data_IF_846999963536
#
_entry.id   IF_846999963536
#
_cell.length_a   1.000
_cell.length_b   1.000
_cell.length_c   1.000
_cell.angle_alpha   90.00
_cell.angle_beta   90.00
_cell.angle_gamma   90.00
#
_symmetry.space_group_name_H-M   'P 1'
#
loop_
_entity.id
_entity.type
_entity.pdbx_description
1 polymer ?
#
# COMPACT_ATOMS: atom_id res chain seq x y z
N UNK A 1 3.91 16.42 14.97
CA UNK A 1 4.99 16.41 13.92
C UNK A 1 4.05 15.10 13.18
N UNK A 2 4.56 15.44 11.67
CA UNK A 2 3.57 13.89 10.67
C UNK A 2 4.68 13.28 10.07
N UNK A 3 4.51 12.36 10.48
CA UNK A 3 5.57 10.90 10.46
C UNK A 3 5.15 9.93 9.39
N UNK A 4 5.55 9.00 8.23
CA UNK A 4 5.67 8.52 7.29
C UNK A 4 6.02 7.21 7.48
N UNK A 5 5.52 6.15 7.49
CA UNK A 5 6.14 4.92 7.24
C UNK A 5 5.25 3.53 6.50
N UNK A 6 6.56 2.84 5.54
CA UNK A 6 5.68 2.07 4.79
C UNK A 6 6.08 0.33 4.82
N UNK A 7 5.63 -0.49 4.32
CA UNK A 7 5.57 -2.07 4.26
C UNK A 7 5.86 -2.25 2.78
N UNK A 8 6.20 -3.24 2.13
CA UNK A 8 6.19 -3.47 0.81
C UNK A 8 6.78 -5.18 0.68
N UNK A 9 5.92 -6.26 0.46
CA UNK A 9 5.82 -7.26 0.16
C UNK A 9 7.02 -7.82 -1.18
N UNK A 10 7.57 -8.85 -1.58
CA UNK A 10 8.34 -9.14 -2.61
C UNK A 10 7.66 -9.90 -3.70
N UNK A 11 6.79 -10.72 -2.93
CA UNK A 11 6.05 -11.76 -4.22
C UNK A 11 4.58 -11.53 -3.87
N UNK A 12 3.78 -10.51 -3.65
CA UNK A 12 2.40 -10.58 -3.51
C UNK A 12 1.52 -10.57 -4.20
N UNK A 13 1.85 -10.11 -5.54
CA UNK A 13 1.29 -9.79 -7.11
C UNK A 13 1.07 -10.67 -8.07
N UNK A 14 1.16 -12.15 -7.71
CA UNK A 14 0.92 -13.03 -9.02
C UNK A 14 -0.40 -13.44 -8.76
N UNK A 15 -1.43 -13.23 -7.89
CA UNK A 15 -2.64 -14.26 -7.85
C UNK A 15 -3.56 -12.97 -7.54
N UNK A 16 -4.61 -13.61 -7.97
CA UNK A 16 -5.79 -13.01 -8.04
C UNK A 16 -6.65 -13.22 -6.51
N UNK A 17 -6.16 -12.91 -5.37
CA UNK A 17 -6.63 -14.27 -3.77
C UNK A 17 -5.44 -12.75 -2.85
N UNK A 18 -6.31 -12.33 -2.26
CA UNK A 18 -5.67 -11.79 -0.91
C UNK A 18 -4.22 -12.17 -0.16
N UNK A 19 -3.03 -11.30 -0.23
CA UNK A 19 -1.91 -12.07 0.17
C UNK A 19 -1.68 -10.82 1.51
N UNK A 20 -0.80 -11.02 2.37
CA UNK A 20 -0.08 -10.42 3.36
C UNK A 20 1.43 -9.81 2.65
N UNK A 21 1.06 -8.39 2.39
CA UNK A 21 2.74 -7.78 1.98
C UNK A 21 3.52 -7.34 3.32
N UNK A 22 3.25 -7.44 4.32
CA UNK A 22 3.69 -6.87 5.12
C UNK A 22 3.23 -6.33 6.39
N UNK A 23 3.83 -5.79 7.39
CA UNK A 23 3.53 -4.95 8.65
C UNK A 23 4.14 -4.38 9.09
N UNK A 24 3.26 -2.68 9.63
CA UNK A 24 3.56 -1.90 9.62
C UNK A 24 3.73 -1.47 11.08
N UNK A 25 5.30 -1.14 11.72
CA UNK A 25 4.84 -0.80 13.37
C UNK A 25 5.18 0.80 13.43
N UNK A 26 4.41 1.33 13.86
CA UNK A 26 3.83 2.98 14.21
C UNK A 26 5.23 3.10 15.55
N UNK A 27 5.25 4.15 15.14
CA UNK A 27 6.42 4.87 16.46
C UNK A 27 5.50 5.05 17.97
N UNK A 28 6.27 4.77 18.85
CA UNK A 28 6.05 4.85 20.19
C UNK A 28 5.21 6.33 20.58
N UNK A 29 5.26 6.87 19.89
CA UNK A 29 4.35 8.73 20.08
C UNK A 29 3.23 8.55 19.22
N UNK A 30 3.08 7.80 18.74
CA UNK A 30 1.99 7.94 17.32
C UNK A 30 0.61 7.54 18.62
N UNK A 31 -0.42 8.67 17.51
CA UNK A 31 -1.75 8.77 18.56
C UNK A 31 -2.89 8.47 17.21
N UNK A 32 -2.11 9.56 16.23
CA UNK A 32 -3.62 9.58 15.22
C UNK A 32 -2.95 8.91 13.79
N UNK A 33 -3.36 8.33 13.02
CA UNK A 33 -3.66 7.96 11.48
C UNK A 33 -4.48 8.83 10.86
N UNK A 34 -3.50 10.17 9.62
CA UNK A 34 -3.88 10.92 9.04
C UNK A 34 -4.50 10.83 7.62
N UNK A 35 -3.50 9.79 7.02
CA UNK A 35 -3.00 9.27 5.65
C UNK A 35 -3.18 7.70 5.51
N UNK A 36 -3.44 7.54 4.32
CA UNK A 36 -2.99 6.60 4.26
C UNK A 36 -2.76 6.21 2.12
N UNK A 37 -1.96 5.27 1.67
CA UNK A 37 -1.60 5.31 0.56
C UNK A 37 -1.19 3.68 -0.21
N UNK A 38 -1.19 3.34 -1.12
CA UNK A 38 -0.53 2.53 -1.41
C UNK A 38 -0.65 2.12 -3.06
N UNK A 39 0.74 1.67 -3.42
CA UNK A 39 0.37 1.43 -5.11
C UNK A 39 1.71 0.39 -5.36
N UNK A 40 1.24 -0.26 -6.58
CA UNK A 40 1.81 -1.43 -7.11
C UNK A 40 2.65 -0.75 -8.53
N UNK A 41 4.04 -1.77 -8.52
CA UNK A 41 4.85 -1.60 -9.57
C UNK A 41 5.10 -2.46 -10.49
N UNK A 42 4.56 -2.44 -11.53
CA UNK A 42 4.87 -4.05 -12.64
C UNK A 42 6.53 -4.14 -12.42
N UNK A 43 6.28 -5.65 -12.54
CA UNK A 43 7.98 -6.54 -12.25
C UNK A 43 8.76 -6.27 -14.11
N UNK A 44 9.76 -6.40 -13.95
CA UNK A 44 10.48 -6.48 -15.45
C UNK A 44 9.76 -7.33 -16.06
N UNK A 45 9.09 -6.92 -17.31
CA UNK A 45 8.82 -7.47 -18.53
C UNK A 45 7.27 -7.29 -18.25
N UNK A 46 7.05 -6.69 -17.24
CA UNK A 46 5.15 -6.77 -17.37
C UNK A 46 5.24 -5.48 -19.18
N UNK A 47 4.02 -6.65 -19.91
CA UNK A 47 4.05 -5.46 -20.95
C UNK A 47 2.75 -4.86 -21.30
N UNK A 48 2.40 -4.02 -21.97
CA UNK A 48 1.72 -2.43 -22.14
C UNK A 48 0.50 -2.48 -21.74
N UNK A 49 -0.34 -3.93 -21.70
CA UNK A 49 -1.86 -4.37 -20.87
C UNK A 49 -1.91 -4.66 -19.70
N UNK A 50 -0.79 -4.90 -19.08
CA UNK A 50 -0.99 -5.57 -17.97
C UNK A 50 -1.16 -4.38 -16.71
N UNK A 51 -2.43 -4.20 -16.30
CA UNK A 51 -2.95 -2.99 -15.34
C UNK A 51 -2.59 -3.97 -13.95
N UNK A 52 -1.84 -3.02 -13.12
CA UNK A 52 -1.60 -3.79 -12.00
C UNK A 52 -2.36 -2.96 -11.11
N UNK A 53 -3.74 -2.90 -10.70
CA UNK A 53 -5.06 -2.76 -10.11
C UNK A 53 -5.10 -3.45 -8.56
N UNK A 54 -5.84 -2.92 -7.98
CA UNK A 54 -6.92 -4.03 -7.15
C UNK A 54 -6.80 -3.06 -5.72
N UNK A 55 -6.96 -3.95 -4.96
CA UNK A 55 -7.74 -3.31 -3.22
C UNK A 55 -6.76 -3.81 -2.34
N UNK A 56 -6.33 -2.96 -0.97
CA UNK A 56 -5.76 -2.54 -0.30
C UNK A 56 -6.34 -3.28 1.24
N UNK A 57 -6.23 -3.90 1.79
CA UNK A 57 -7.02 -3.88 3.53
C UNK A 57 -6.02 -4.07 4.21
N UNK A 58 -6.39 -2.97 5.46
CA UNK A 58 -5.56 -3.08 6.52
C UNK A 58 -6.15 -3.84 7.71
N UNK A 59 -5.53 -4.39 8.56
CA UNK A 59 -5.55 -4.83 9.70
C UNK A 59 -4.85 -4.30 10.52
N UNK A 60 -5.30 -4.18 12.56
CA UNK A 60 -4.69 -3.70 13.19
C UNK A 60 -4.56 -5.25 14.75
N UNK A 61 -4.27 -6.14 15.16
CA UNK A 61 -4.07 -6.89 16.22
C UNK A 61 -4.64 -5.41 17.76
N UNK A 62 -3.98 -4.85 17.36
CA UNK A 62 -3.50 -3.14 18.25
C UNK A 62 -4.70 -2.21 18.63
N UNK A 63 -5.33 -1.96 17.23
CA UNK A 63 -6.73 -1.12 17.42
C UNK A 63 -7.64 -0.82 16.03
N UNK A 64 -8.76 -0.60 16.36
CA UNK A 64 -9.43 -0.74 15.58
C UNK A 64 -9.13 0.29 13.96
N UNK A 65 -9.18 -0.26 12.61
CA UNK A 65 -9.03 -0.07 11.70
C UNK A 65 -10.37 0.81 11.09
N UNK A 66 -10.95 1.71 10.69
CA UNK A 66 -12.24 1.94 10.09
C UNK A 66 -11.87 2.81 8.87
N UNK A 67 -12.00 3.36 7.60
CA UNK A 67 -12.26 2.18 6.97
C UNK A 67 -10.94 0.97 6.86
N UNK A 68 -11.36 0.11 6.41
CA UNK A 68 -10.43 -0.97 6.39
C UNK A 68 -9.52 -1.11 4.83
N UNK A 69 -10.46 -0.59 4.13
CA UNK A 69 -9.99 -1.12 2.69
C UNK A 69 -9.81 0.06 1.52
N UNK A 70 -9.17 -0.15 0.55
CA UNK A 70 -8.84 1.31 -0.49
C UNK A 70 -8.32 0.90 -1.76
N UNK A 71 -8.52 1.47 -2.25
CA UNK A 71 -7.60 1.16 -3.88
C UNK A 71 -6.57 1.19 -3.73
N UNK A 72 -5.50 0.01 -4.54
CA UNK A 72 -4.05 0.11 -4.63
C UNK A 72 -4.35 0.96 -6.09
N UNK A 73 -3.70 1.51 -5.54
CA UNK A 73 -2.92 2.61 -6.71
C UNK A 73 -1.99 1.90 -8.10
N UNK A 74 -2.27 1.81 -9.35
CA UNK A 74 -1.27 1.76 -10.72
C UNK A 74 -0.78 2.84 -10.92
N UNK A 75 0.81 2.16 -10.79
CA UNK A 75 1.80 3.03 -11.60
C UNK A 75 1.84 2.86 -12.55
N UNK A 76 1.10 4.03 -13.98
CA UNK A 76 1.71 3.49 -15.04
C UNK A 76 2.99 3.45 -15.49
N UNK A 77 3.69 2.48 -15.64
CA UNK A 77 5.48 1.89 -16.36
C UNK A 77 4.97 1.45 -17.75
N UNK A 78 4.03 1.75 -18.27
CA UNK A 78 3.57 0.72 -19.60
C UNK A 78 3.47 1.47 -20.71
N UNK A 79 4.50 2.78 -20.95
CA UNK A 79 4.70 3.52 -22.16
C UNK A 79 6.29 3.58 -21.86
N UNK A 80 7.74 2.81 -22.10
CA UNK A 80 9.17 3.06 -22.48
C UNK A 80 9.27 3.67 -23.07
N UNK A 81 8.06 4.77 -23.66
CA UNK A 81 8.62 5.86 -24.57
C UNK A 81 8.62 7.62 -23.39
N UNK A 82 8.14 7.44 -22.54
CA UNK A 82 7.48 8.52 -21.73
C UNK A 82 9.27 8.33 -20.79
N UNK A 83 10.03 8.45 -20.87
CA UNK A 83 10.97 8.91 -19.53
C UNK A 83 10.36 9.95 -17.96
N UNK A 84 10.67 9.16 -17.13
CA UNK A 84 9.94 9.31 -15.74
C UNK A 84 8.32 9.38 -15.81
N UNK A 85 8.05 8.35 -15.31
CA UNK A 85 6.62 8.32 -14.52
C UNK A 85 7.10 9.04 -13.06
N UNK A 86 6.28 9.86 -12.92
CA UNK A 86 5.96 11.18 -11.75
C UNK A 86 4.83 10.07 -10.86
N UNK A 87 5.85 9.81 -9.67
CA UNK A 87 5.31 8.75 -8.79
C UNK A 87 4.47 9.92 -7.96
N UNK A 88 2.92 9.68 -7.77
CA UNK A 88 2.49 10.60 -7.12
C UNK A 88 1.16 9.82 -6.60
N UNK A 89 1.54 8.88 -5.68
CA UNK A 89 0.54 8.17 -5.10
C UNK A 89 -0.75 8.64 -4.22
N UNK A 90 -1.57 8.46 -4.73
CA UNK A 90 -3.20 9.13 -4.12
C UNK A 90 -2.93 9.25 -2.69
N UNK A 91 -2.93 9.72 -1.56
CA UNK A 91 -3.03 9.75 0.13
C UNK A 91 -4.57 10.17 0.10
N UNK A 92 -4.94 8.51 0.50
CA UNK A 92 -6.46 9.01 1.24
C UNK A 92 -6.57 9.47 2.63
N UNK A 93 -7.10 10.55 2.84
CA UNK A 93 -7.04 11.36 3.87
C UNK A 93 -7.91 10.23 5.04
N UNK A 94 -7.84 10.26 5.80
CA UNK A 94 -8.28 9.47 7.53
C UNK A 94 -8.50 10.39 8.68
N UNK A 95 -8.70 9.77 9.55
CA UNK A 95 -9.21 10.17 11.13
C UNK A 95 -9.24 8.47 11.84
N UNK A 96 -8.11 7.86 11.96
CA UNK A 96 -8.14 6.81 12.46
C UNK A 96 -7.30 7.22 13.80
N UNK A 97 -7.57 6.61 14.87
CA UNK A 97 -7.41 6.74 16.27
C UNK A 97 -6.10 5.75 16.02
N UNK A 98 -4.94 6.02 16.33
CA UNK A 98 -3.66 4.98 16.90
C UNK A 98 -3.04 4.58 17.96
N UNK A 99 -2.64 3.99 18.28
CA UNK A 99 -1.82 3.43 19.47
C UNK A 99 -0.69 3.26 18.78
N UNK A 100 0.53 4.02 20.11
CA UNK A 100 2.27 4.04 19.71
C UNK A 100 2.21 2.63 20.22
N UNK A 101 3.27 2.19 19.09
CA UNK A 101 3.98 0.77 18.90
C UNK A 101 2.97 -0.24 18.16
N UNK A 102 2.25 0.10 17.74
CA UNK A 102 0.55 -0.48 17.05
C UNK A 102 1.28 -1.05 15.90
N UNK A 103 0.75 -1.98 15.71
CA UNK A 103 1.15 -3.11 14.18
C UNK A 103 -0.15 -2.91 13.00
N UNK A 104 0.60 -2.64 12.36
CA UNK A 104 -0.97 -2.47 11.13
C UNK A 104 -0.01 -3.98 10.09
N UNK A 105 -1.02 -4.85 9.74
CA UNK A 105 -0.74 -5.66 9.06
C UNK A 105 -1.43 -5.22 7.69
N UNK A 106 -0.75 -5.40 6.27
CA UNK A 106 -1.04 -4.96 5.09
C UNK A 106 -1.68 -5.88 3.95
N UNK A 107 -2.80 -6.23 3.55
CA UNK A 107 -3.03 -6.79 2.84
C UNK A 107 -3.12 -6.63 1.46
N UNK A 108 -2.93 -7.36 0.20
CA UNK A 108 -3.49 -6.75 -1.12
C UNK A 108 -4.02 -7.60 -1.92
N UNK A 109 -5.29 -7.75 -2.46
CA UNK A 109 -5.42 -8.35 -3.95
C UNK A 109 -5.69 -7.30 -5.01
N UNK A 110 -4.89 -8.11 -6.13
CA UNK A 110 -4.92 -8.37 -7.12
C UNK A 110 -6.58 -8.12 -8.15
N UNK A 111 -6.75 -7.00 -8.96
CA UNK A 111 -7.85 -7.47 -10.09
C UNK A 111 -7.87 -8.59 -10.80
N UNK A 112 -6.42 -8.69 -10.93
CA UNK A 112 -6.50 -10.20 -11.81
C UNK A 112 -4.63 -10.52 -11.80
N UNK A 113 -4.48 -11.87 -11.66
CA UNK A 113 -3.38 -12.38 -12.14
C UNK A 113 -2.44 -11.99 -12.78
N UNK A 114 -0.80 -12.02 -12.18
CA UNK A 114 0.29 -11.59 -13.08
C UNK A 114 1.06 -12.70 -14.09
N UNK A 115 1.12 -12.48 -14.97
CA UNK A 115 2.41 -13.48 -15.47
C UNK A 115 3.55 -13.20 -14.56
N UNK A 116 3.87 -12.29 -14.02
CA UNK A 116 5.54 -11.92 -13.75
C UNK A 116 4.80 -11.18 -12.74
N UNK A 117 5.54 -11.12 -11.15
CA UNK A 117 5.27 -10.61 -9.77
C UNK A 117 5.62 -8.91 -9.85
N UNK A 118 4.55 -8.36 -10.05
CA UNK A 118 4.28 -6.82 -9.41
C UNK A 118 5.00 -6.65 -7.84
N UNK A 119 5.34 -5.73 -7.97
CA UNK A 119 5.48 -4.93 -6.43
C UNK A 119 4.76 -4.18 -5.26
N UNK A 120 3.88 -4.34 -4.86
CA UNK A 120 3.08 -3.82 -3.92
C UNK A 120 3.68 -2.92 -2.97
N UNK A 121 3.37 -1.77 -2.60
CA UNK A 121 3.88 -0.90 -1.31
C UNK A 121 2.74 -0.39 -0.77
N UNK A 122 2.56 0.04 0.19
CA UNK A 122 1.21 0.35 1.16
C UNK A 122 2.19 1.46 2.64
N UNK A 123 1.66 2.97 2.64
CA UNK A 123 2.21 3.54 3.91
C UNK A 123 1.11 4.11 4.40
N UNK A 124 1.79 4.48 5.74
CA UNK A 124 0.55 5.12 6.75
C UNK A 124 1.13 6.80 6.82
N UNK A 125 0.29 7.75 7.04
CA UNK A 125 1.22 8.70 7.37
C UNK A 125 0.21 9.35 8.89
N UNK A 126 0.97 9.92 10.21
CA UNK A 126 0.32 9.78 11.18
C UNK A 126 0.80 11.09 12.08
N UNK A 127 0.23 10.92 13.17
CA UNK A 127 0.83 12.30 14.06
C UNK A 127 1.25 11.77 15.39
N UNK A 128 2.25 11.80 16.37
CA UNK A 128 2.86 11.65 17.14
C UNK A 128 3.23 13.13 18.09
N UNK A 129 3.40 13.43 19.07
CA UNK A 129 3.79 14.14 20.04
C UNK A 129 5.34 13.66 19.80
#
# INVERSE_FOLDING_TARGET
>A
MRTYTDCCGPTADQVATEVKIGTITLSAKAKKIIGLWAYAVGGAGVTALENVTGIVRLDSPDFSIAPMRFPLDCVASFAASSGAVVFAPRILPVDIPAVGNGKIDCFVTLDMALTIAATSRVGVIYEGE
#
